data_IF_262809064811
#
_entry.id   IF_262809064811
#
_cell.length_a   1.000
_cell.length_b   1.000
_cell.length_c   1.000
_cell.angle_alpha   90.00
_cell.angle_beta   90.00
_cell.angle_gamma   90.00
#
_symmetry.space_group_name_H-M   'P 1'
#
loop_
_entity.id
_entity.type
_entity.pdbx_description
1 polymer ?
#
# COMPACT_ATOMS: atom_id res chain seq x y z
N UNK A 1 -4.09 -20.27 10.86
CA UNK A 1 -5.35 -19.45 10.12
C UNK A 1 -4.78 -19.36 9.05
N UNK A 2 -3.69 -18.56 9.24
CA UNK A 2 -2.48 -17.83 8.11
C UNK A 2 -1.86 -19.17 7.59
N UNK A 3 -1.45 -20.17 8.29
CA UNK A 3 -0.28 -21.10 7.68
C UNK A 3 -1.11 -22.01 6.44
N UNK A 4 -2.16 -22.01 6.66
CA UNK A 4 -3.46 -22.70 5.96
C UNK A 4 -3.23 -21.80 4.95
N UNK A 5 -3.28 -20.48 4.78
CA UNK A 5 -3.11 -19.38 3.41
C UNK A 5 -1.77 -19.25 2.93
N UNK A 6 -0.97 -19.00 3.71
CA UNK A 6 0.28 -19.32 3.51
C UNK A 6 0.55 -20.94 2.43
N UNK A 7 0.41 -21.78 3.24
CA UNK A 7 0.27 -22.79 2.20
C UNK A 7 0.15 -23.02 1.26
N UNK A 8 -1.30 -22.68 0.70
CA UNK A 8 -1.81 -22.30 -1.17
C UNK A 8 -0.48 -21.69 -1.68
N UNK A 9 -0.22 -19.99 -1.10
CA UNK A 9 0.83 -19.40 -1.78
C UNK A 9 2.60 -20.24 -1.90
N UNK A 10 2.70 -20.82 -1.16
CA UNK A 10 3.87 -21.92 -1.05
C UNK A 10 4.09 -23.06 -1.91
N UNK A 11 2.81 -23.40 -1.91
CA UNK A 11 2.17 -24.78 -3.02
C UNK A 11 2.78 -24.67 -3.96
N UNK A 12 4.06 -25.54 -4.34
CA UNK A 12 4.60 -26.07 -5.73
C UNK A 12 3.39 -26.84 -7.01
N UNK A 13 2.47 -27.12 -6.66
CA UNK A 13 1.83 -27.36 -7.33
C UNK A 13 0.46 -26.08 -7.80
N UNK A 14 -0.20 -25.71 -9.05
CA UNK A 14 -1.06 -24.68 -9.51
C UNK A 14 -2.16 -24.91 -8.52
N UNK A 15 -2.32 -24.00 -7.78
CA UNK A 15 -3.23 -23.63 -7.00
C UNK A 15 -4.56 -22.88 -8.22
N UNK A 16 -5.85 -23.27 -8.19
CA UNK A 16 -6.88 -22.64 -8.76
C UNK A 16 -8.09 -22.35 -7.68
N UNK A 17 -8.55 -20.92 -7.05
CA UNK A 17 -9.77 -20.84 -7.10
C UNK A 17 -10.42 -20.57 -8.52
N UNK A 18 -11.60 -21.10 -8.19
CA UNK A 18 -12.61 -21.67 -9.04
C UNK A 18 -14.14 -21.61 -8.32
N UNK A 19 -14.75 -19.88 -8.57
CA UNK A 19 -15.77 -19.44 -7.76
C UNK A 19 -17.22 -19.57 -8.75
N UNK A 20 -17.95 -20.17 -7.82
CA UNK A 20 -19.69 -19.67 -8.24
C UNK A 20 -20.67 -19.76 -7.13
N UNK A 21 -21.40 -18.36 -7.28
CA UNK A 21 -22.20 -18.05 -6.08
C UNK A 21 -21.45 -17.45 -5.52
N UNK A 22 -21.54 -16.76 -4.36
CA UNK A 22 -21.04 -16.02 -3.34
C UNK A 22 -19.96 -16.27 -2.85
N UNK A 23 -18.94 -15.37 -2.82
CA UNK A 23 -17.61 -15.66 -1.68
C UNK A 23 -17.23 -13.98 -0.98
N UNK A 24 -17.20 -14.28 0.40
CA UNK A 24 -17.16 -13.04 1.31
C UNK A 24 -16.09 -13.54 2.21
N UNK A 25 -15.60 -11.95 2.45
CA UNK A 25 -14.28 -12.31 3.58
C UNK A 25 -13.32 -13.06 3.52
N UNK A 26 -13.11 -14.02 4.39
CA UNK A 26 -12.68 -15.35 4.70
C UNK A 26 -12.72 -15.87 3.39
N UNK A 27 -13.69 -15.85 2.26
CA UNK A 27 -13.53 -16.70 0.77
C UNK A 27 -12.72 -15.48 0.07
N UNK A 28 -12.73 -14.48 0.17
CA UNK A 28 -11.93 -13.32 -0.65
C UNK A 28 -10.10 -13.97 -0.09
N UNK A 29 -10.05 -14.28 1.16
CA UNK A 29 -7.81 -14.31 1.76
C UNK A 29 -8.28 -15.77 1.25
N UNK A 30 -9.00 -16.31 1.20
CA UNK A 30 -8.66 -18.05 0.39
C UNK A 30 -8.12 -17.68 -1.02
N UNK A 31 -8.98 -17.03 -1.76
CA UNK A 31 -8.62 -16.57 -3.33
C UNK A 31 -7.72 -16.12 -3.79
N UNK A 32 -7.24 -14.96 -2.84
CA UNK A 32 -5.78 -14.21 -3.27
C UNK A 32 -5.21 -14.50 -3.11
N UNK A 33 -4.39 -15.77 -2.22
CA UNK A 33 -3.41 -16.91 -2.23
C UNK A 33 -3.49 -17.77 -3.16
N UNK A 34 -4.77 -17.80 -4.26
CA UNK A 34 -4.55 -18.59 -5.24
C UNK A 34 -3.68 -18.38 -6.27
N UNK A 35 -3.06 -18.71 -7.17
CA UNK A 35 -2.35 -18.67 -8.29
C UNK A 35 -3.37 -17.90 -9.51
N UNK A 36 -4.82 -18.53 -9.75
CA UNK A 36 -4.96 -18.54 -10.94
C UNK A 36 -6.72 -18.47 -10.21
N UNK A 37 -7.28 -17.41 -10.55
CA UNK A 37 -8.54 -16.74 -9.63
C UNK A 37 -9.59 -17.02 -11.32
N UNK A 38 -10.58 -17.79 -11.27
CA UNK A 38 -11.77 -18.06 -12.11
C UNK A 38 -12.86 -17.84 -11.21
N UNK A 39 -14.10 -17.28 -12.05
CA UNK A 39 -15.55 -17.21 -11.26
C UNK A 39 -16.36 -17.88 -12.39
N UNK A 40 -17.90 -17.63 -12.15
CA UNK A 40 -18.68 -17.80 -13.36
C UNK A 40 -19.18 -16.32 -13.28
N UNK A 41 -20.46 -16.07 -13.88
CA UNK A 41 -21.38 -14.47 -14.29
C UNK A 41 -22.20 -14.29 -12.84
N UNK A 42 -22.03 -15.42 -12.36
CA UNK A 42 -23.05 -15.06 -11.42
C UNK A 42 -22.49 -15.08 -10.04
N UNK A 43 -21.34 -15.46 -9.84
CA UNK A 43 -20.65 -15.15 -8.71
C UNK A 43 -20.31 -13.70 -7.95
N UNK A 44 -19.99 -13.54 -6.77
CA UNK A 44 -20.10 -11.89 -6.42
C UNK A 44 -19.59 -12.02 -4.97
N UNK A 45 -18.75 -10.99 -4.82
CA UNK A 45 -18.02 -11.00 -3.78
C UNK A 45 -18.00 -10.16 -2.84
N UNK A 46 -17.77 -9.60 -1.85
CA UNK A 46 -17.68 -8.47 -0.72
C UNK A 46 -16.54 -8.82 0.52
N UNK A 47 -16.00 -7.67 0.59
CA UNK A 47 -15.17 -7.28 1.72
C UNK A 47 -16.11 -6.51 2.94
N UNK A 48 -16.94 -7.91 4.03
CA UNK A 48 -17.53 -7.04 4.30
C UNK A 48 -17.04 -6.81 5.92
N UNK A 49 -15.90 -7.62 6.09
CA UNK A 49 -14.84 -7.04 7.39
C UNK A 49 -15.71 -5.63 8.29
N UNK A 50 -15.61 -4.82 7.95
CA UNK A 50 -16.41 -3.43 8.30
C UNK A 50 -17.69 -3.74 8.55
N UNK A 51 -18.12 -3.78 7.74
CA UNK A 51 -19.87 -4.10 7.79
C UNK A 51 -20.06 -5.26 9.08
N UNK A 52 -19.34 -5.82 9.32
CA UNK A 52 -19.38 -7.48 10.53
C UNK A 52 -18.99 -6.88 11.70
N UNK A 53 -17.82 -6.08 11.69
CA UNK A 53 -17.47 -5.39 12.86
C UNK A 53 -16.40 -6.36 13.15
N UNK A 54 -15.49 -7.02 12.10
CA UNK A 54 -14.27 -8.09 12.08
C UNK A 54 -13.16 -7.28 11.94
N UNK A 55 -12.07 -7.68 12.88
CA UNK A 55 -10.71 -6.89 12.79
C UNK A 55 -9.96 -7.63 11.26
N UNK A 56 -9.91 -6.79 10.24
CA UNK A 56 -8.91 -7.45 9.31
C UNK A 56 -7.53 -7.28 9.21
N UNK A 57 -7.25 -8.68 8.47
CA UNK A 57 -6.21 -9.16 8.57
C UNK A 57 -4.75 -8.44 7.54
N UNK A 58 -4.27 -8.05 8.24
CA UNK A 58 -3.40 -7.16 7.67
C UNK A 58 -2.90 -7.89 6.88
N UNK A 59 -2.07 -8.84 6.12
CA UNK A 59 -1.63 -9.11 5.35
C UNK A 59 -3.00 -9.56 4.34
N UNK A 60 -4.16 -9.72 4.39
CA UNK A 60 -5.39 -9.72 3.48
C UNK A 60 -5.28 -8.88 2.46
N UNK A 61 -5.65 -7.37 3.55
CA UNK A 61 -4.98 -6.22 2.62
C UNK A 61 -4.07 -6.00 1.77
N UNK A 62 -2.93 -6.40 2.42
CA UNK A 62 -1.65 -6.57 1.74
C UNK A 62 -1.68 -7.37 0.48
N UNK A 63 -2.22 -8.48 0.33
CA UNK A 63 -2.60 -9.43 -0.98
C UNK A 63 -3.46 -8.87 -1.45
N UNK A 64 -4.45 -8.30 -1.44
CA UNK A 64 -5.29 -7.65 -1.97
C UNK A 64 -4.96 -6.27 -2.96
N UNK A 65 -4.68 -5.55 -2.38
CA UNK A 65 -3.75 -4.75 -2.35
C UNK A 65 -2.64 -4.87 -3.81
N UNK A 66 -1.99 -5.52 -3.86
CA UNK A 66 -1.30 -6.62 -4.86
C UNK A 66 -1.54 -7.19 -6.04
N UNK A 67 -3.20 -7.34 -6.20
CA UNK A 67 -3.61 -7.56 -6.70
C UNK A 67 -5.07 -7.00 -7.37
N UNK A 68 -5.72 -5.99 -6.67
CA UNK A 68 -6.53 -4.95 -7.07
C UNK A 68 -6.06 -3.52 -7.24
N UNK A 69 -5.09 -3.26 -6.64
CA UNK A 69 -4.54 -1.86 -6.53
C UNK A 69 -4.75 -1.14 -5.28
N UNK A 70 -3.94 -0.03 -4.73
CA UNK A 70 -4.89 0.35 -3.92
C UNK A 70 -6.15 1.13 -3.56
N UNK A 71 -6.26 1.70 -4.81
CA UNK A 71 -7.39 2.60 -4.33
C UNK A 71 -9.01 1.74 -4.68
N UNK A 72 -8.65 0.41 -5.18
CA UNK A 72 -9.76 -0.29 -5.54
C UNK A 72 -9.81 -1.41 -3.65
N UNK A 73 -8.60 -1.48 -3.12
CA UNK A 73 -8.62 -1.60 -2.12
C UNK A 73 -9.39 -1.42 -0.56
N UNK A 74 -9.07 -0.14 -1.00
CA UNK A 74 -9.45 1.51 -0.03
C UNK A 74 -11.44 1.25 -0.35
N UNK A 75 -11.79 1.48 -1.34
CA UNK A 75 -12.66 1.32 -1.53
C UNK A 75 -14.03 0.04 -1.17
N UNK A 76 -13.51 -1.07 -1.64
CA UNK A 76 -14.00 -2.29 -1.60
C UNK A 76 -13.66 -2.66 0.17
N UNK A 77 -12.99 -2.01 0.80
CA UNK A 77 -12.92 -2.38 2.36
C UNK A 77 -13.40 -1.66 3.15
N UNK A 78 -13.77 -0.06 2.97
CA UNK A 78 -14.36 1.22 3.54
C UNK A 78 -15.68 0.96 3.56
N UNK A 79 -16.29 0.71 1.67
CA UNK A 79 -17.60 0.42 1.44
C UNK A 79 -18.76 -1.06 1.73
N UNK A 80 -17.37 -1.54 2.02
CA UNK A 80 -18.13 -3.06 2.17
C UNK A 80 -19.31 -2.98 0.71
N UNK A 81 -18.86 -3.20 -0.11
CA UNK A 81 -20.05 -3.24 -1.25
C UNK A 81 -19.71 -4.77 -1.93
N UNK A 82 -21.23 -5.06 -2.35
CA UNK A 82 -21.05 -6.18 -3.16
C UNK A 82 -20.35 -6.06 -4.72
N UNK A 83 -19.70 -6.37 -5.63
CA UNK A 83 -18.77 -6.29 -6.89
C UNK A 83 -19.27 -8.11 -7.13
N UNK A 84 -19.17 -7.77 -9.29
CA UNK A 84 -19.61 -8.97 -9.20
C UNK A 84 -18.72 -9.02 -10.79
N UNK A 85 -18.46 -10.54 -11.44
CA UNK A 85 -18.51 -10.89 -12.93
C UNK A 85 -17.06 -9.79 -13.30
N UNK A 86 -17.62 -8.83 -14.12
CA UNK A 86 -16.55 -8.05 -14.79
C UNK A 86 -16.10 -7.18 -14.13
N UNK A 87 -16.47 -6.76 -13.30
CA UNK A 87 -15.60 -5.67 -12.08
C UNK A 87 -14.73 -6.65 -11.62
N UNK A 88 -14.66 -7.51 -11.10
CA UNK A 88 -13.86 -8.93 -10.57
C UNK A 88 -12.51 -8.84 -11.64
N UNK A 89 -13.19 -8.78 -12.94
CA UNK A 89 -11.89 -8.80 -13.86
C UNK A 89 -11.44 -7.76 -14.50
N UNK A 90 -11.92 -6.65 -13.94
CA UNK A 90 -11.62 -5.14 -14.45
C UNK A 90 -10.32 -4.30 -13.69
N UNK A 91 -10.56 -5.22 -11.89
CA UNK A 91 -9.84 -5.42 -11.28
C UNK A 91 -8.61 -6.50 -10.86
N UNK A 92 -8.69 -7.24 -11.97
CA UNK A 92 -7.51 -8.46 -11.79
C UNK A 92 -7.70 -9.23 -10.42
N UNK A 93 -9.03 -9.07 -9.99
CA UNK A 93 -9.53 -10.23 -8.93
C UNK A 93 -9.97 -11.64 -9.73
N UNK A 94 -9.90 -11.52 -10.30
CA UNK A 94 -10.18 -12.58 -11.30
C UNK A 94 -9.93 -12.26 -12.93
N UNK A 95 -8.88 -13.49 -13.37
CA UNK A 95 -7.89 -13.70 -14.82
C UNK A 95 -9.38 -13.94 -15.91
N UNK A 96 -10.32 -14.33 -15.36
CA UNK A 96 -11.49 -14.81 -16.63
C UNK A 96 -12.74 -14.90 -15.60
N UNK A 97 -14.10 -14.81 -16.63
CA UNK A 97 -15.45 -15.17 -16.49
C UNK A 97 -15.85 -16.10 -17.15
N UNK A 98 -16.68 -16.72 -16.77
CA UNK A 98 -17.67 -17.53 -17.46
C UNK A 98 -18.93 -17.67 -17.31
N UNK A 99 -20.24 -17.50 -18.29
CA UNK A 99 -21.20 -17.69 -18.38
C UNK A 99 -21.99 -19.09 -17.24
N UNK A 100 -21.45 -19.92 -17.68
CA UNK A 100 -21.93 -21.03 -17.02
C UNK A 100 -20.89 -21.86 -15.80
N UNK A 101 -21.59 -22.55 -14.72
CA UNK A 101 -20.41 -23.35 -13.97
C UNK A 101 -19.95 -24.44 -14.83
N UNK A 102 -20.90 -25.50 -15.78
CA UNK A 102 -20.06 -26.59 -16.74
C UNK A 102 -19.09 -25.78 -17.64
N UNK A 103 -18.62 -24.73 -17.86
CA UNK A 103 -17.86 -23.97 -19.23
C UNK A 103 -16.98 -23.64 -17.79
N UNK A 104 -16.99 -22.97 -16.49
CA UNK A 104 -15.90 -22.92 -15.75
C UNK A 104 -15.24 -24.11 -14.96
N UNK A 105 -15.75 -25.38 -15.24
CA UNK A 105 -15.22 -26.68 -14.79
C UNK A 105 -13.99 -27.01 -16.00
N UNK A 106 -15.16 -26.80 -17.22
CA UNK A 106 -13.86 -27.43 -18.63
C UNK A 106 -12.87 -26.43 -18.63
N UNK A 107 -12.85 -25.02 -18.34
CA UNK A 107 -12.11 -23.86 -18.40
C UNK A 107 -10.90 -24.41 -16.98
N UNK A 108 -11.00 -24.78 -15.76
CA UNK A 108 -10.23 -25.13 -14.98
C UNK A 108 -9.58 -26.86 -15.42
N UNK A 109 -10.32 -27.49 -15.77
CA UNK A 109 -9.66 -28.64 -16.26
C UNK A 109 -8.69 -28.58 -17.64
N UNK A 110 -8.68 -27.28 -18.40
CA UNK A 110 -7.90 -27.23 -19.30
C UNK A 110 -6.66 -26.22 -18.87
N UNK A 111 -6.86 -25.64 -18.01
CA UNK A 111 -5.99 -24.76 -17.00
C UNK A 111 -5.16 -25.91 -16.36
N UNK A 112 -5.45 -27.15 -15.95
CA UNK A 112 -4.84 -28.00 -14.91
C UNK A 112 -3.65 -28.44 -16.21
N UNK A 113 -3.73 -28.69 -17.57
CA UNK A 113 -2.96 -29.63 -18.22
C UNK A 113 -2.11 -29.26 -19.26
N UNK A 114 -2.21 -27.51 -18.86
CA UNK A 114 -1.24 -26.75 -19.85
C UNK A 114 0.14 -26.37 -18.93
N UNK A 115 1.32 -26.93 -19.53
CA UNK A 115 2.72 -26.47 -18.60
C UNK A 115 2.98 -27.70 -18.09
N UNK A 116 4.34 -28.45 -17.91
CA UNK A 116 4.98 -29.64 -16.96
C UNK A 116 5.05 -28.86 -15.72
N UNK A 117 4.42 -29.91 -14.78
CA UNK A 117 4.53 -29.31 -13.17
C UNK A 117 5.82 -28.67 -12.99
N UNK A 118 7.49 -29.12 -13.00
CA UNK A 118 8.66 -28.74 -13.13
C UNK A 118 8.62 -27.23 -13.40
N UNK A 119 8.00 -27.10 -14.46
CA UNK A 119 8.25 -25.50 -14.90
C UNK A 119 7.39 -24.30 -14.10
N UNK A 120 6.18 -24.81 -13.78
CA UNK A 120 5.05 -24.53 -12.91
C UNK A 120 5.85 -24.05 -11.33
N UNK A 121 6.60 -24.88 -10.91
CA UNK A 121 7.55 -25.13 -9.55
C UNK A 121 8.33 -23.67 -9.54
N UNK A 122 9.01 -24.33 -10.69
CA UNK A 122 10.28 -23.03 -11.04
C UNK A 122 9.80 -21.14 -10.87
N UNK A 123 8.52 -21.18 -12.04
CA UNK A 123 8.19 -20.12 -12.55
C UNK A 123 7.60 -19.37 -10.86
N UNK A 124 6.46 -20.27 -10.22
CA UNK A 124 6.31 -19.79 -8.88
C UNK A 124 7.74 -19.25 -8.17
N UNK A 125 8.60 -20.21 -8.04
CA UNK A 125 9.46 -19.35 -7.35
C UNK A 125 10.53 -18.32 -7.25
N UNK A 126 10.21 -18.23 -8.96
CA UNK A 126 10.86 -17.28 -9.60
C UNK A 126 9.87 -15.85 -8.86
N UNK A 127 8.66 -15.73 -9.54
CA UNK A 127 7.87 -14.78 -9.02
C UNK A 127 7.73 -14.34 -7.85
N UNK A 128 7.94 -15.72 -6.46
CA UNK A 128 8.34 -14.97 -4.99
C UNK A 128 9.57 -14.63 -4.84
N UNK A 129 10.55 -14.45 -5.32
CA UNK A 129 11.91 -13.59 -5.42
C UNK A 129 12.21 -12.41 -5.82
N UNK A 130 11.14 -12.31 -6.62
CA UNK A 130 10.43 -11.26 -7.38
C UNK A 130 10.13 -10.15 -6.79
N UNK A 131 8.59 -10.52 -6.25
CA UNK A 131 8.03 -10.27 -5.25
C UNK A 131 8.96 -9.22 -4.13
N UNK A 132 9.60 -10.66 -3.14
CA UNK A 132 10.79 -10.30 -2.21
C UNK A 132 11.77 -9.11 -2.42
N UNK A 133 12.21 -9.58 -3.54
CA UNK A 133 13.28 -7.99 -4.13
C UNK A 133 12.55 -6.71 -4.19
N UNK A 134 11.12 -6.97 -4.46
CA UNK A 134 10.47 -5.39 -4.69
C UNK A 134 10.50 -5.34 -3.08
N UNK A 135 9.87 -5.66 -2.11
CA UNK A 135 9.29 -4.86 -1.12
C UNK A 135 10.55 -4.78 -0.56
N UNK A 136 11.64 -5.17 -0.55
CA UNK A 136 13.26 -4.89 -0.20
C UNK A 136 13.93 -3.91 -0.59
N UNK A 137 13.27 -3.52 -2.02
CA UNK A 137 13.63 -2.15 -2.75
C UNK A 137 12.75 -1.05 -2.09
N UNK A 138 11.78 -1.11 -2.02
CA UNK A 138 10.56 -0.43 -1.38
C UNK A 138 11.00 0.26 0.05
N UNK A 139 11.47 -0.70 0.60
CA UNK A 139 11.81 -0.77 2.33
C UNK A 139 13.24 0.14 2.09
N UNK A 140 14.35 -0.27 1.36
CA UNK A 140 15.32 0.49 1.47
C UNK A 140 15.17 2.07 0.78
N UNK A 141 14.37 2.51 0.17
CA UNK A 141 13.84 3.57 -0.46
C UNK A 141 13.41 4.49 0.62
N UNK A 142 12.28 3.70 1.36
CA UNK A 142 11.76 4.63 2.90
C UNK A 142 12.63 4.69 3.80
N UNK A 143 13.67 4.39 3.77
CA UNK A 143 14.67 4.03 4.94
C UNK A 143 15.68 5.14 4.57
N UNK A 144 15.93 5.59 2.96
CA UNK A 144 17.08 6.79 2.76
C UNK A 144 15.86 7.83 2.61
N UNK A 145 14.47 8.27 2.69
CA UNK A 145 13.67 8.96 2.84
C UNK A 145 13.52 9.68 4.46
N UNK A 146 13.74 8.65 4.96
CA UNK A 146 13.78 9.06 6.35
C UNK A 146 14.92 9.67 6.86
N UNK A 147 16.00 9.11 6.50
CA UNK A 147 17.56 9.39 6.76
C UNK A 147 18.23 11.20 5.83
N UNK A 148 17.30 11.25 5.09
CA UNK A 148 17.30 12.57 4.40
C UNK A 148 16.34 13.55 5.11
N UNK A 149 15.17 13.52 5.41
CA UNK A 149 14.09 14.20 6.34
C UNK A 149 15.06 14.00 7.57
N UNK A 150 15.57 13.33 8.23
CA UNK A 150 15.81 13.22 9.52
C UNK A 150 17.01 14.54 9.77
N UNK A 151 18.18 14.02 8.94
CA UNK A 151 19.04 15.29 8.60
C UNK A 151 18.62 16.19 8.25
N UNK A 152 17.91 16.83 7.49
CA UNK A 152 17.15 18.06 7.07
C UNK A 152 16.50 18.71 8.41
N UNK A 153 15.77 17.83 8.99
CA UNK A 153 15.48 18.11 10.62
C UNK A 153 16.56 18.38 11.30
N UNK A 154 17.99 17.79 11.85
CA UNK A 154 18.25 18.01 12.69
C UNK A 154 19.41 19.34 11.91
N UNK A 155 19.69 19.70 10.90
CA UNK A 155 19.92 20.66 10.41
C UNK A 155 19.02 22.00 10.40
N UNK A 156 17.72 21.80 10.22
CA UNK A 156 16.97 23.27 10.15
C UNK A 156 16.31 23.49 11.97
N UNK A 157 16.98 22.63 12.86
CA UNK A 157 16.53 22.08 14.08
C UNK A 157 17.63 23.04 15.08
N UNK A 158 19.28 22.36 13.96
CA UNK A 158 20.76 23.21 14.54
C UNK A 158 19.93 24.76 14.09
N UNK A 159 20.05 25.47 12.64
CA UNK A 159 19.85 26.40 12.06
C UNK A 159 18.59 27.31 12.99
N UNK A 160 17.68 26.89 13.46
CA UNK A 160 16.60 27.65 14.40
C UNK A 160 17.01 27.90 16.03
N UNK A 161 18.10 27.18 15.83
CA UNK A 161 18.83 27.08 17.40
C UNK A 161 20.09 28.09 17.27
N UNK A 162 20.51 28.44 16.57
CA UNK A 162 21.46 28.89 16.34
C UNK A 162 21.13 30.57 16.21
N UNK A 163 20.05 30.63 15.36
CA UNK A 163 19.21 32.46 15.53
C UNK A 163 18.62 32.44 17.08
N UNK A 164 18.27 31.82 17.56
CA UNK A 164 18.31 32.10 18.97
C UNK A 164 19.01 32.49 19.91
N UNK A 165 20.82 32.25 19.46
CA UNK A 165 21.49 32.81 20.23
C UNK A 165 22.07 33.90 19.83
N UNK A 166 22.20 34.58 18.72
CA UNK A 166 22.35 35.48 17.99
C UNK A 166 21.39 37.08 19.10
N UNK A 167 20.31 36.92 19.06
CA UNK A 167 19.55 37.82 19.42
C UNK A 167 19.54 38.60 20.81
N UNK A 168 20.13 37.32 21.60
CA UNK A 168 20.46 37.46 22.60
C UNK A 168 21.84 38.42 23.39
N UNK A 169 22.62 38.60 22.25
CA UNK A 169 23.93 38.80 21.93
C UNK A 169 24.76 40.36 21.66
N UNK A 170 23.31 40.92 20.98
CA UNK A 170 23.70 42.21 21.06
C UNK A 170 23.27 43.27 22.06
N UNK A 171 23.31 43.38 23.22
CA UNK A 171 22.68 43.92 24.18
C UNK A 171 23.53 44.97 25.18
N UNK A 172 24.95 45.04 25.11
CA UNK A 172 26.04 45.62 26.03
C UNK A 172 27.19 46.57 24.51
N UNK A 173 26.72 47.72 24.57
CA UNK A 173 27.49 48.14 23.51
C UNK A 173 26.78 49.57 23.65
N UNK A 174 27.43 50.78 24.73
CA UNK A 174 27.11 52.08 24.31
C UNK A 174 28.30 52.96 24.85
N UNK A 175 28.45 53.49 23.50
CA UNK A 175 29.56 54.61 23.44
C UNK A 175 29.03 56.12 23.59
N UNK A 176 29.14 56.29 24.59
CA UNK A 176 28.62 58.38 24.69
C UNK A 176 29.29 59.38 24.05
N UNK A 177 28.84 59.85 22.32
CA UNK A 177 29.29 61.06 22.60
C UNK A 177 27.79 61.45 21.80
N UNK A 178 27.70 63.08 21.03
CA UNK A 178 28.13 64.29 21.43
C UNK A 178 28.23 65.50 20.62
N UNK A 179 27.24 65.77 20.06
CA UNK A 179 27.21 67.24 19.31
C UNK A 179 25.65 67.25 18.79
N UNK A 180 24.60 68.17 19.06
CA UNK A 180 24.84 69.51 19.01
C UNK A 180 24.42 69.96 17.17
N UNK A 181 23.60 70.48 17.32
CA UNK A 181 23.66 72.12 16.47
C UNK A 181 22.25 72.69 16.35
N UNK A 182 21.69 74.07 17.09
CA UNK A 182 21.04 75.00 16.86
C UNK A 182 20.14 74.76 16.20
N UNK A 183 18.81 75.71 16.29
CA UNK A 183 18.83 76.87 15.88
C UNK A 183 17.89 77.86 16.71
N UNK A 184 17.90 79.32 16.65
CA UNK A 184 16.52 80.34 17.08
C UNK A 184 16.02 80.47 18.45
N UNK A 185 15.70 81.55 19.11
CA UNK A 185 16.22 82.94 18.86
C UNK A 185 15.84 83.97 19.94
N UNK A 186 15.91 85.03 19.68
CA UNK A 186 15.80 86.40 20.60
C UNK A 186 16.17 85.99 22.22
N UNK A 187 16.88 87.11 22.76
CA UNK A 187 17.15 88.69 22.62
C UNK A 187 17.60 89.30 24.35
N UNK A 188 17.97 90.40 24.17
CA UNK A 188 17.83 91.70 23.94
C UNK A 188 19.22 92.55 24.42
N UNK A 189 19.23 93.94 23.88
CA UNK A 189 20.10 94.78 24.29
C UNK A 189 21.38 94.72 24.84
#
# INVERSE_FOLDING_TARGET
MQDSIIALEQCRKRVIASMHGGYICGGIVIIIACDIRVCTKYAFSSVKEMDLALAVDLGSLQRLSSIVGFGNTMDLALTARTFFDLEEKYMDLVSRVFYLQHELDKGVRNLLRVGKAAVIAMLKETYRELEARKLNLEKLISTLEMTEGDVLGEAVAAAEGAERQGEEGEADASPDDGTDDDADSESDD
#
